data_IF_806116385388
#
_entry.id   IF_806116385388
#
_cell.length_a   1.000
_cell.length_b   1.000
_cell.length_c   1.000
_cell.angle_alpha   90.00
_cell.angle_beta   90.00
_cell.angle_gamma   90.00
#
_symmetry.space_group_name_H-M   'P 1'
#
loop_
_entity.id
_entity.type
_entity.pdbx_description
1 polymer ?
#
# COMPACT_ATOMS: atom_id res chain seq x y z
N UNK A 1 -8.93 31.73 49.12
CA UNK A 1 -8.58 32.12 48.07
C UNK A 1 -7.14 30.73 47.70
N UNK A 2 -6.84 29.94 49.06
CA UNK A 2 -6.52 28.65 48.55
C UNK A 2 -7.04 27.70 47.74
N UNK A 3 -8.19 27.29 47.59
CA UNK A 3 -9.27 26.61 47.87
C UNK A 3 -9.27 26.97 45.90
N UNK A 4 -9.44 27.69 45.32
CA UNK A 4 -9.64 28.36 43.97
C UNK A 4 -8.15 28.03 43.41
N UNK A 5 -7.15 28.27 43.67
CA UNK A 5 -5.84 28.69 42.99
C UNK A 5 -5.53 26.93 43.00
N UNK A 6 -6.13 26.16 43.86
CA UNK A 6 -6.04 24.70 44.13
C UNK A 6 -7.02 23.92 42.95
N UNK A 7 -7.98 24.64 42.64
CA UNK A 7 -8.98 24.02 41.54
C UNK A 7 -8.39 24.27 40.13
N UNK A 8 -8.08 25.66 40.20
CA UNK A 8 -7.45 26.29 38.85
C UNK A 8 -5.93 25.04 38.38
N UNK A 9 -4.90 25.09 39.46
CA UNK A 9 -3.24 24.32 39.12
C UNK A 9 -4.00 22.52 38.41
N UNK A 10 -5.46 21.81 39.39
CA UNK A 10 -5.85 20.39 38.56
C UNK A 10 -5.87 20.95 37.56
N UNK A 11 -7.26 21.39 37.38
CA UNK A 11 -7.81 21.50 36.14
C UNK A 11 -6.99 22.16 34.65
N UNK A 12 -5.76 23.09 35.18
CA UNK A 12 -4.84 23.57 33.96
C UNK A 12 -3.97 22.32 33.78
N UNK A 13 -3.78 20.91 34.94
CA UNK A 13 -2.66 19.92 34.75
C UNK A 13 -3.11 19.41 33.37
N UNK A 14 -4.57 19.06 34.20
CA UNK A 14 -5.69 17.88 33.24
C UNK A 14 -5.98 18.49 31.75
N UNK A 15 -5.90 19.91 31.89
CA UNK A 15 -6.24 20.33 30.26
C UNK A 15 -4.71 20.08 29.00
N UNK A 16 -3.67 20.91 29.88
CA UNK A 16 -2.47 20.48 29.66
C UNK A 16 -2.17 18.98 28.65
N UNK A 17 -2.25 18.13 30.28
CA UNK A 17 -2.00 16.59 29.41
C UNK A 17 -2.79 16.29 28.21
N UNK A 18 -4.39 16.99 28.27
CA UNK A 18 -5.11 16.63 26.99
C UNK A 18 -4.44 16.75 25.55
N UNK A 19 -4.48 17.93 25.76
CA UNK A 19 -3.80 19.14 24.94
C UNK A 19 -2.12 17.95 24.02
N UNK A 20 -1.31 17.55 24.82
CA UNK A 20 0.23 17.23 24.70
C UNK A 20 -0.93 16.20 23.95
N UNK A 21 -1.21 15.25 24.54
CA UNK A 21 -1.64 13.98 24.22
C UNK A 21 -2.30 13.68 22.62
N UNK A 22 -3.03 14.98 22.38
CA UNK A 22 -4.11 15.17 21.55
C UNK A 22 -2.68 16.02 20.15
N UNK A 23 -2.11 16.19 20.97
CA UNK A 23 -0.33 16.92 20.05
C UNK A 23 0.42 15.95 19.27
N UNK A 24 0.68 14.78 20.51
CA UNK A 24 1.49 14.15 20.19
C UNK A 24 0.97 12.92 18.82
N UNK A 25 -0.59 12.76 19.14
CA UNK A 25 -1.18 11.72 18.19
C UNK A 25 -1.49 12.39 16.63
N UNK A 26 -1.47 13.25 16.78
CA UNK A 26 -1.52 14.42 15.69
C UNK A 26 -0.21 14.36 14.73
N UNK A 27 0.98 14.60 15.93
CA UNK A 27 2.70 14.65 15.07
C UNK A 27 2.83 13.58 14.58
N UNK A 28 2.37 11.95 15.17
CA UNK A 28 2.76 10.52 15.22
C UNK A 28 1.85 10.11 13.74
N UNK A 29 0.64 11.15 13.29
CA UNK A 29 -0.10 10.80 12.17
C UNK A 29 0.12 11.63 10.77
N UNK A 30 1.15 12.70 11.23
CA UNK A 30 2.01 13.16 10.15
C UNK A 30 3.33 12.62 9.63
N UNK A 31 3.98 11.78 10.23
CA UNK A 31 5.71 11.69 10.31
C UNK A 31 5.33 9.75 9.68
N UNK A 32 4.26 9.14 9.78
CA UNK A 32 3.93 8.08 8.73
C UNK A 32 4.29 8.09 7.17
N UNK A 33 4.67 7.17 6.89
CA UNK A 33 4.38 7.27 5.30
C UNK A 33 3.28 7.53 5.27
N UNK A 34 2.92 7.64 3.24
CA UNK A 34 1.68 7.21 2.78
C UNK A 34 1.96 6.51 1.22
N UNK A 35 1.67 5.58 1.49
CA UNK A 35 1.45 4.76 -0.05
C UNK A 35 0.38 4.71 -0.44
N UNK A 36 0.23 4.80 -1.77
CA UNK A 36 -1.15 4.62 -2.74
C UNK A 36 -0.57 3.44 -3.31
N UNK A 37 -1.90 2.64 -3.36
CA UNK A 37 -1.56 1.48 -4.18
C UNK A 37 -2.86 1.59 -5.24
N UNK A 38 -2.90 1.18 -6.59
CA UNK A 38 -3.73 1.27 -7.46
C UNK A 38 -5.00 0.32 -7.05
N UNK A 39 -6.62 0.90 -7.26
CA UNK A 39 -7.59 0.18 -7.10
C UNK A 39 -7.62 -1.11 -8.20
N UNK A 40 -7.48 -0.86 -8.95
CA UNK A 40 -6.78 -2.10 -10.11
C UNK A 40 -5.88 -2.36 -10.94
N UNK A 41 -5.85 -3.39 -11.34
CA UNK A 41 -4.45 -4.63 -12.22
C UNK A 41 -4.58 -3.70 -13.84
N UNK A 42 -3.80 -3.15 -14.16
CA UNK A 42 -3.82 -3.49 -15.92
C UNK A 42 -2.96 -4.33 -16.36
N UNK A 43 -3.85 -4.87 -17.09
CA UNK A 43 -3.45 -5.77 -18.40
C UNK A 43 -3.10 -5.79 -19.37
N UNK A 44 -2.07 -5.20 -19.40
CA UNK A 44 -1.31 -5.63 -20.96
C UNK A 44 -1.27 -6.70 -21.88
N UNK A 45 -2.04 -6.85 -22.98
CA UNK A 45 -2.20 -7.97 -23.75
C UNK A 45 -1.20 -7.90 -25.13
N UNK A 46 -0.09 -8.20 -24.87
CA UNK A 46 0.61 -7.82 -26.77
C UNK A 46 0.91 -9.16 -27.45
N UNK A 47 -0.57 -8.96 -28.47
CA UNK A 47 -0.76 -10.31 -29.74
C UNK A 47 1.04 -10.63 -29.73
N UNK A 48 1.75 -10.06 -30.11
CA UNK A 48 3.44 -10.61 -31.01
C UNK A 48 4.21 -11.18 -30.00
N UNK A 49 4.20 -10.43 -28.63
CA UNK A 49 5.19 -10.57 -27.30
C UNK A 49 5.09 -11.91 -26.52
N UNK A 50 3.67 -12.66 -26.69
CA UNK A 50 3.43 -13.99 -25.73
C UNK A 50 2.43 -13.49 -24.57
N UNK A 51 2.50 -14.19 -23.30
CA UNK A 51 1.29 -14.34 -22.44
C UNK A 51 1.45 -12.71 -21.83
N UNK A 52 -0.11 -12.54 -21.83
CA UNK A 52 -0.41 -11.54 -20.38
C UNK A 52 0.70 -10.77 -19.81
N UNK A 53 0.62 -9.61 -19.51
CA UNK A 53 1.64 -9.17 -18.62
C UNK A 53 0.81 -7.92 -18.25
N UNK A 54 0.61 -7.83 -16.34
CA UNK A 54 -0.10 -7.51 -15.50
C UNK A 54 0.89 -6.13 -14.69
N UNK A 55 0.02 -5.47 -14.47
CA UNK A 55 1.15 -3.95 -13.71
C UNK A 55 -0.02 -3.40 -12.73
N UNK A 56 0.86 -3.15 -11.79
CA UNK A 56 0.19 -2.53 -10.39
C UNK A 56 1.10 -1.64 -9.99
N UNK A 57 0.19 -0.04 -10.39
CA UNK A 57 1.08 1.44 -9.64
C UNK A 57 0.95 1.56 -8.24
N UNK A 58 2.17 1.82 -7.78
CA UNK A 58 2.04 2.30 -6.01
C UNK A 58 2.67 4.27 -6.49
N UNK A 59 2.20 4.69 -5.72
CA UNK A 59 2.65 6.34 -5.60
C UNK A 59 2.88 6.79 -4.17
N UNK A 60 4.18 7.05 -4.28
CA UNK A 60 4.06 7.77 -2.47
C UNK A 60 3.52 9.35 -2.95
N UNK A 61 2.53 9.43 -1.70
CA UNK A 61 1.91 10.69 -1.55
C UNK A 61 2.60 11.58 -0.47
N UNK A 62 4.00 11.20 -0.06
CA UNK A 62 4.59 12.26 0.74
C UNK A 62 5.70 12.83 0.02
N UNK A 63 6.25 14.22 0.68
CA UNK A 63 7.30 14.46 -0.05
C UNK A 63 9.03 14.02 0.26
N UNK A 64 8.73 12.77 1.44
CA UNK A 64 9.76 12.23 2.03
C UNK A 64 9.90 10.89 1.29
N UNK A 65 10.70 10.66 0.93
CA UNK A 65 11.14 9.17 1.08
C UNK A 65 10.53 8.45 1.66
N UNK A 66 10.30 7.07 0.95
CA UNK A 66 9.82 5.86 1.65
C UNK A 66 11.27 4.80 1.40
N UNK A 67 11.57 4.72 2.30
CA UNK A 67 12.65 3.51 2.47
C UNK A 67 12.64 2.40 2.98
N UNK A 68 13.96 1.07 3.02
CA UNK A 68 13.30 0.12 3.19
C UNK A 68 11.96 -1.50 2.71
N UNK A 69 11.85 -0.58 1.43
CA UNK A 69 10.63 -1.10 1.32
C UNK A 69 10.73 -2.52 0.83
N UNK A 70 9.89 -3.34 1.06
CA UNK A 70 9.38 -4.50 1.33
C UNK A 70 7.76 -4.81 0.50
N UNK A 71 8.14 -5.40 -0.80
CA UNK A 71 6.89 -5.51 -1.60
C UNK A 71 6.47 -7.40 -1.74
N UNK A 72 5.44 -7.34 -1.26
CA UNK A 72 4.90 -8.79 -0.90
C UNK A 72 3.77 -9.02 -2.03
N UNK A 73 4.17 -10.35 -3.21
CA UNK A 73 2.41 -9.95 -3.89
C UNK A 73 1.98 -11.25 -3.51
N UNK A 74 0.88 -11.69 -3.19
CA UNK A 74 0.82 -12.87 -2.74
C UNK A 74 -0.90 -13.47 -3.19
N UNK A 75 -1.12 -14.94 -3.48
CA UNK A 75 -2.45 -15.54 -3.81
C UNK A 75 -2.68 -15.72 -2.11
N UNK A 76 -4.35 -15.71 -1.61
CA UNK A 76 -4.71 -15.94 -0.59
C UNK A 76 -5.90 -17.13 -1.19
N UNK A 77 -5.75 -18.48 -0.94
CA UNK A 77 -6.49 -19.68 -1.42
C UNK A 77 -7.65 -19.85 -0.07
N UNK A 78 -8.62 -19.94 0.00
CA UNK A 78 -9.30 -20.71 1.57
C UNK A 78 -9.20 -22.38 1.20
N UNK A 79 -8.69 -22.66 1.69
CA UNK A 79 -8.47 -24.28 2.35
C UNK A 79 -9.33 -24.48 3.60
N UNK A 80 -10.54 -25.05 3.43
CA UNK A 80 -11.12 -25.83 4.75
C UNK A 80 -10.38 -26.64 5.21
N UNK A 81 -9.92 -26.93 6.21
CA UNK A 81 -9.13 -27.41 7.49
C UNK A 81 -10.18 -27.94 8.55
N UNK A 82 -9.45 -29.37 9.29
CA UNK A 82 -10.67 -29.83 10.18
C UNK A 82 -10.90 -28.59 11.49
N UNK A 83 -10.42 -27.76 11.40
CA UNK A 83 -10.65 -27.06 12.60
C UNK A 83 -11.19 -25.36 12.07
N UNK A 84 -11.40 -25.68 11.15
CA UNK A 84 -11.85 -23.89 10.51
C UNK A 84 -11.31 -23.80 8.81
N UNK A 85 -11.61 -22.73 9.13
CA UNK A 85 -11.16 -22.02 7.75
C UNK A 85 -9.38 -21.26 7.58
N UNK A 86 -8.73 -21.97 6.59
CA UNK A 86 -7.20 -21.11 6.69
C UNK A 86 -6.62 -20.65 5.05
N UNK A 87 -6.62 -19.58 5.06
CA UNK A 87 -5.74 -19.45 4.27
C UNK A 87 -4.45 -20.00 3.41
N UNK A 88 -4.34 -20.58 2.52
CA UNK A 88 -3.03 -20.78 2.07
C UNK A 88 -2.60 -19.89 1.10
N UNK A 89 -1.16 -19.53 1.66
CA UNK A 89 -0.39 -18.12 0.73
C UNK A 89 0.64 -18.95 0.17
N UNK A 90 0.33 -18.55 -1.08
CA UNK A 90 1.58 -18.83 -2.31
C UNK A 90 1.82 -17.64 -2.64
N UNK A 91 3.14 -17.01 -2.42
CA UNK A 91 3.81 -16.04 -3.56
C UNK A 91 3.90 -15.98 -5.07
N UNK A 92 3.42 -14.99 -5.22
CA UNK A 92 3.60 -14.42 -6.70
C UNK A 92 5.38 -13.72 -6.97
N UNK A 93 5.89 -14.77 -7.83
CA UNK A 93 6.99 -13.75 -8.09
C UNK A 93 6.55 -12.39 -9.04
N UNK A 94 7.16 -11.30 -8.31
CA UNK A 94 7.36 -10.22 -9.36
C UNK A 94 8.81 -9.50 -10.03
N UNK A 95 8.26 -9.35 -11.68
CA UNK A 95 9.71 -9.50 -12.04
C UNK A 95 10.62 -7.96 -12.32
N UNK A 96 10.31 -7.23 -11.14
CA UNK A 96 11.42 -6.30 -11.78
C UNK A 96 11.75 -6.04 -10.44
N UNK A 97 13.26 -5.50 -9.93
CA UNK A 97 14.18 -5.57 -9.27
C UNK A 97 13.02 -4.37 -8.36
N UNK A 98 13.30 -5.11 -6.97
CA UNK A 98 12.39 -4.26 -6.26
C UNK A 98 13.13 -3.44 -5.41
N UNK A 99 13.02 -1.67 -5.85
CA UNK A 99 13.41 -0.77 -5.35
C UNK A 99 13.47 -0.80 -4.08
N UNK A 100 14.51 -0.39 -3.32
CA UNK A 100 14.35 -0.27 -1.91
C UNK A 100 14.26 0.95 -1.59
N UNK A 101 14.27 1.83 -2.40
CA UNK A 101 13.61 3.65 -2.13
C UNK A 101 12.52 4.23 -2.87
N UNK A 102 10.97 4.83 -2.51
CA UNK A 102 10.52 5.18 -3.01
C UNK A 102 10.82 6.85 -2.93
N UNK A 103 11.30 7.01 -3.88
CA UNK A 103 11.29 8.93 -4.36
C UNK A 103 10.15 9.74 -3.40
N UNK A 104 9.92 10.81 -2.54
CA UNK A 104 9.00 11.70 -2.22
C UNK A 104 8.50 12.07 -3.69
N UNK A 105 7.12 12.40 -3.68
CA UNK A 105 6.77 13.53 -5.01
C UNK A 105 7.01 14.67 -5.55
N UNK A 106 8.11 15.07 -4.46
CA UNK A 106 8.76 16.74 -4.81
C UNK A 106 10.48 16.16 -5.18
N UNK A 107 10.66 14.87 -5.85
CA UNK A 107 11.95 14.84 -6.23
C UNK A 107 11.92 15.14 -7.54
N UNK A 108 13.24 15.39 -8.11
CA UNK A 108 13.35 16.24 -9.13
C UNK A 108 12.82 15.29 -11.02
N UNK A 109 12.66 14.02 -10.38
CA UNK A 109 12.22 13.11 -11.29
C UNK A 109 11.04 12.89 -11.83
N UNK A 110 10.34 13.77 -12.84
CA UNK A 110 8.71 13.79 -13.30
C UNK A 110 8.53 12.90 -12.64
N UNK A 111 7.93 11.61 -12.13
CA UNK A 111 7.34 10.43 -11.90
C UNK A 111 8.20 9.61 -11.26
N UNK A 112 9.43 10.19 -10.55
CA UNK A 112 10.10 9.02 -9.67
C UNK A 112 9.49 8.57 -8.28
N UNK A 113 8.60 8.97 -7.90
CA UNK A 113 7.92 9.07 -6.95
C UNK A 113 6.54 7.59 -7.25
N UNK A 114 6.62 7.27 -8.43
CA UNK A 114 6.03 6.49 -8.71
C UNK A 114 6.36 4.80 -9.13
N UNK A 115 6.17 3.70 -8.41
CA UNK A 115 6.82 2.56 -9.07
C UNK A 115 5.46 1.64 -9.60
N UNK A 116 5.99 0.99 -11.08
CA UNK A 116 4.99 -0.12 -11.58
C UNK A 116 5.63 -1.22 -11.34
N UNK A 117 5.04 -2.39 -10.59
CA UNK A 117 5.33 -3.67 -10.52
C UNK A 117 5.00 -4.17 -11.89
N UNK A 118 5.89 -5.28 -12.54
CA UNK A 118 5.27 -5.84 -13.74
C UNK A 118 5.28 -7.08 -13.32
N UNK A 119 4.11 -7.98 -13.27
CA UNK A 119 4.19 -9.62 -12.90
C UNK A 119 3.84 -10.40 -14.29
N UNK A 120 4.64 -11.81 -14.08
CA UNK A 120 4.09 -12.14 -15.40
C UNK A 120 3.38 -12.84 -14.99
N UNK A 121 2.89 -13.71 -13.70
CA UNK A 121 2.16 -14.80 -13.57
C UNK A 121 0.29 -14.41 -13.82
N UNK A 122 0.03 -15.13 -14.55
CA UNK A 122 -1.06 -14.31 -15.23
C UNK A 122 -2.48 -15.22 -14.37
N UNK A 123 -2.45 -13.91 -13.60
CA UNK A 123 -3.70 -13.14 -12.05
C UNK A 123 -5.16 -13.52 -12.37
N UNK A 124 -4.91 -13.53 -13.94
CA UNK A 124 -6.78 -13.82 -14.36
C UNK A 124 -7.24 -15.43 -14.36
N UNK A 125 -6.10 -16.08 -14.61
CA UNK A 125 -6.35 -17.66 -14.38
C UNK A 125 -6.55 -17.50 -12.91
N UNK A 126 -5.50 -17.47 -12.06
CA UNK A 126 -5.56 -17.51 -10.84
C UNK A 126 -6.94 -17.24 -10.09
N UNK A 127 -7.49 -16.25 -10.10
CA UNK A 127 -8.29 -15.21 -10.01
C UNK A 127 -9.77 -16.05 -10.37
N UNK A 128 -9.75 -16.56 -11.60
CA UNK A 128 -10.86 -17.27 -12.12
C UNK A 128 -11.01 -18.83 -11.78
N UNK A 129 -9.81 -19.52 -11.15
CA UNK A 129 -9.95 -20.76 -10.90
C UNK A 129 -10.43 -21.08 -9.35
N UNK A 130 -11.59 -20.02 -8.62
CA UNK A 130 -12.19 -20.39 -7.88
C UNK A 130 -12.91 -19.04 -7.17
N UNK A 131 -13.96 -19.73 -6.06
CA UNK A 131 -14.71 -18.86 -5.65
C UNK A 131 -14.22 -17.71 -4.09
N UNK A 132 -12.79 -18.40 -3.95
CA UNK A 132 -12.40 -17.78 -2.87
C UNK A 132 -10.85 -17.42 -3.08
N UNK A 133 -10.29 -17.09 -4.21
CA UNK A 133 -8.91 -16.93 -4.30
C UNK A 133 -8.59 -14.79 -4.15
N UNK A 134 -7.99 -14.94 -3.43
CA UNK A 134 -7.71 -13.52 -3.28
C UNK A 134 -6.16 -12.92 -3.56
N UNK A 135 -5.98 -12.03 -4.63
CA UNK A 135 -4.64 -11.40 -4.52
C UNK A 135 -4.32 -10.62 -4.20
N UNK A 136 -3.66 -10.42 -3.00
CA UNK A 136 -3.43 -9.13 -2.22
C UNK A 136 -1.58 -9.18 -2.10
N UNK A 137 -1.83 -7.75 -2.42
CA UNK A 137 -0.18 -7.12 -2.11
C UNK A 137 -0.09 -6.48 -1.52
N UNK A 138 1.09 -6.53 -0.88
CA UNK A 138 1.41 -5.89 1.07
C UNK A 138 3.06 -5.03 0.48
N UNK A 139 2.59 -4.08 1.32
CA UNK A 139 4.08 -3.21 1.11
C UNK A 139 3.75 -2.70 2.60
N UNK A 140 5.52 -2.87 2.69
CA UNK A 140 6.05 -2.31 3.95
C UNK A 140 6.97 -1.14 3.67
N UNK A 141 6.91 -0.18 4.20
CA UNK A 141 7.62 0.84 3.84
C UNK A 141 8.02 1.78 5.32
N UNK A 142 9.07 2.44 4.82
CA UNK A 142 9.74 3.31 6.38
C UNK A 142 9.95 4.84 6.28
N UNK A 143 9.66 5.84 6.71
CA UNK A 143 9.54 7.26 6.83
C UNK A 143 10.90 7.85 6.39
N UNK A 144 11.51 8.06 5.29
CA UNK A 144 13.10 8.40 5.26
C UNK A 144 13.93 9.21 7.21
N UNK A 145 12.79 10.29 7.34
CA UNK A 145 13.39 11.06 8.61
C UNK A 145 12.67 10.46 9.89
N UNK A 146 11.74 9.92 9.72
CA UNK A 146 11.30 9.12 11.18
C UNK A 146 11.49 8.20 11.70
N UNK A 147 11.84 7.20 10.63
CA UNK A 147 11.99 5.52 11.10
C UNK A 147 10.69 5.24 10.88
N UNK A 148 9.72 5.82 10.97
CA UNK A 148 8.25 4.90 11.54
C UNK A 148 8.04 4.21 10.39
N UNK A 149 7.64 3.05 10.68
CA UNK A 149 7.08 1.62 9.27
C UNK A 149 5.50 2.02 9.57
N UNK A 150 5.04 1.23 8.11
CA UNK A 150 3.75 1.02 7.94
C UNK A 150 3.70 0.15 6.90
N UNK A 151 2.92 -0.54 6.92
CA UNK A 151 2.13 -1.48 6.04
C UNK A 151 0.99 -1.17 5.26
N UNK A 152 1.14 -1.58 4.33
CA UNK A 152 -0.14 -1.06 3.37
C UNK A 152 -0.91 -2.44 2.41
N UNK A 153 -1.44 -2.74 2.44
CA UNK A 153 -2.20 -3.55 1.73
C UNK A 153 -3.79 -3.34 0.90
N UNK A 154 -3.77 -3.93 -0.47
CA UNK A 154 -4.01 -4.11 -0.85
C UNK A 154 -4.82 -5.67 -2.01
N UNK A 155 -6.44 -5.78 -1.45
CA UNK A 155 -6.34 -6.85 -1.80
C UNK A 155 -7.83 -6.82 -3.01
N UNK A 156 -7.83 -7.61 -4.31
CA UNK A 156 -8.19 -7.71 -5.54
C UNK A 156 -8.32 -8.96 -5.76
N UNK A 157 -9.77 -9.61 -5.88
CA UNK A 157 -10.90 -10.48 -5.69
C UNK A 157 -11.82 -10.83 -6.92
N UNK A 158 -12.03 -9.75 -7.33
CA UNK A 158 -12.78 -9.89 -8.44
C UNK A 158 -11.73 -9.94 -10.18
N UNK A 159 -11.80 -10.59 -11.36
CA UNK A 159 -11.03 -10.39 -12.32
C UNK A 159 -11.93 -9.44 -13.27
N UNK A 160 -13.10 -9.58 -12.96
CA UNK A 160 -13.61 -8.40 -14.23
C UNK A 160 -13.84 -6.99 -13.84
N UNK A 161 -13.53 -6.78 -12.73
CA UNK A 161 -13.57 -5.29 -12.30
C UNK A 161 -11.92 -4.76 -11.68
N UNK A 162 -11.25 -5.12 -11.27
CA UNK A 162 -10.18 -5.23 -11.02
C UNK A 162 -9.01 -5.34 -11.65
N UNK A 163 -9.22 -6.23 -12.65
CA UNK A 163 -7.77 -6.52 -13.53
C UNK A 163 -8.76 -5.81 -15.29
N UNK A 164 -8.47 -4.69 -15.59
CA UNK A 164 -8.61 -3.76 -16.73
C UNK A 164 -7.66 -3.47 -17.99
N UNK A 165 -8.24 -3.83 -18.65
CA UNK A 165 -7.06 -4.26 -20.03
C UNK A 165 -6.50 -2.73 -20.44
N UNK A 166 -5.30 -2.72 -20.70
CA UNK A 166 -4.54 -0.99 -21.22
C UNK A 166 -3.46 -1.03 -20.18
N UNK A 167 -2.92 0.21 -20.50
CA UNK A 167 -1.76 1.03 -19.23
C UNK A 167 -2.36 2.11 -18.48
N UNK A 168 -1.77 1.82 -17.50
CA UNK A 168 -1.91 3.37 -16.78
C UNK A 168 -1.03 4.12 -17.27
N UNK A 169 -1.83 5.13 -17.35
CA UNK A 169 -1.49 6.87 -17.31
C UNK A 169 -0.23 7.45 -17.12
N UNK A 170 0.23 7.94 -17.40
CA UNK A 170 1.97 8.32 -16.69
C UNK A 170 1.11 9.14 -15.01
N UNK A 171 2.72 9.80 -13.98
CA UNK A 171 2.70 10.29 -13.42
C UNK A 171 1.56 9.52 -12.60
N UNK A 172 0.59 10.68 -10.91
CA UNK A 172 -0.26 10.20 -10.38
C UNK A 172 -1.71 9.60 -10.38
N UNK A 173 -2.03 9.74 -11.57
CA UNK A 173 -3.26 9.13 -12.31
C UNK A 173 -3.16 7.63 -12.17
N UNK A 174 -4.55 7.01 -11.73
CA UNK A 174 -4.75 5.69 -11.54
C UNK A 174 -5.83 5.54 -12.61
N UNK A 175 -5.69 6.61 -13.91
CA UNK A 175 -6.70 5.71 -14.87
C UNK A 175 -6.04 4.70 -16.05
N UNK A 176 -6.73 4.10 -16.45
CA UNK A 176 -6.33 2.84 -17.13
C UNK A 176 -6.85 3.21 -18.78
N UNK A 177 -5.89 3.73 -19.70
CA UNK A 177 -6.37 3.40 -21.09
C UNK A 177 -5.72 2.59 -22.24
#
# INVERSE_FOLDING_TARGET
>A
MIMTAFVITNTSGIAIGLFCSVLWLWLLRRIRPRIKISSKIAEKVDPELGPSRFYIKISNLRRRAAVDLQIELVTLHLKQASNGEIYAKTMIPIQNALPFVLPGRDADCIYGHVLRLAIRHDLRAELANGEATIVQLRIYARDELSGMGRVFEKRYTDPETDLIQGAFSPGETYEIH
#
